data_IF_114667629093
#
_entry.id   IF_114667629093
#
_cell.length_a   1.000
_cell.length_b   1.000
_cell.length_c   1.000
_cell.angle_alpha   90.00
_cell.angle_beta   90.00
_cell.angle_gamma   90.00
#
_symmetry.space_group_name_H-M   'P 1'
#
loop_
_entity.id
_entity.type
_entity.pdbx_description
1 polymer ?
#
# COMPACT_ATOMS: atom_id res chain seq x y z
N UNK A 1 -1.07 -24.63 0.18
CA UNK A 1 -2.34 -24.18 0.60
C UNK A 1 -2.17 -22.67 1.05
N UNK A 2 -3.28 -22.32 0.47
CA UNK A 2 -4.00 -20.66 0.58
C UNK A 2 -4.71 -19.51 1.76
N UNK A 3 -4.74 -18.69 2.02
CA UNK A 3 -5.40 -18.30 3.06
C UNK A 3 -6.88 -17.92 2.97
N UNK A 4 -8.35 -17.88 3.44
CA UNK A 4 -9.34 -18.03 2.81
C UNK A 4 -10.08 -17.00 4.00
N UNK A 5 -9.48 -16.81 5.09
CA UNK A 5 -10.32 -16.27 6.01
C UNK A 5 -9.41 -16.07 7.09
N UNK A 6 -8.98 -14.47 7.34
CA UNK A 6 -8.18 -13.85 8.48
C UNK A 6 -8.93 -13.58 10.10
N UNK A 7 -8.80 -14.38 10.90
CA UNK A 7 -9.33 -13.79 12.24
C UNK A 7 -8.39 -13.57 13.43
N UNK A 8 -8.52 -12.51 13.95
CA UNK A 8 -7.69 -11.98 15.88
C UNK A 8 -8.39 -11.11 16.10
N UNK A 9 -8.27 -11.78 17.55
CA UNK A 9 -8.65 -11.10 18.29
C UNK A 9 -7.72 -11.34 19.90
N UNK A 10 -7.80 -10.09 20.47
CA UNK A 10 -6.88 -10.15 21.90
C UNK A 10 -5.23 -9.47 21.62
N UNK A 11 -5.14 -9.44 20.63
CA UNK A 11 -3.76 -9.31 19.80
C UNK A 11 -3.25 -7.65 20.06
N UNK A 12 -2.71 -6.93 20.40
CA UNK A 12 -2.34 -5.44 20.60
C UNK A 12 -3.58 -4.96 20.24
N UNK A 13 -3.80 -4.03 18.92
CA UNK A 13 -4.71 -3.53 18.83
C UNK A 13 -6.20 -3.88 18.62
N UNK A 14 -6.12 -5.22 18.02
CA UNK A 14 -7.06 -5.99 17.71
C UNK A 14 -7.80 -6.39 19.17
N UNK A 15 -8.60 -6.19 19.05
CA UNK A 15 -9.10 -6.26 20.94
C UNK A 15 -11.30 -5.56 20.78
N UNK A 16 -11.83 -6.29 21.21
CA UNK A 16 -13.20 -5.96 21.33
C UNK A 16 -13.87 -5.49 20.23
N UNK A 17 -14.35 -4.56 19.65
CA UNK A 17 -14.87 -3.62 18.88
C UNK A 17 -13.88 -3.84 17.21
N UNK A 18 -12.48 -4.20 17.51
CA UNK A 18 -11.67 -3.89 16.68
C UNK A 18 -10.98 -5.34 16.20
N UNK A 19 -11.61 -6.54 16.60
CA UNK A 19 -11.60 -7.82 16.16
C UNK A 19 -11.16 -7.91 15.02
N UNK A 20 -10.36 -8.59 14.26
CA UNK A 20 -10.79 -9.33 12.72
C UNK A 20 -11.48 -10.33 12.42
N UNK A 21 -11.77 -9.95 11.29
CA UNK A 21 -12.82 -11.49 10.72
C UNK A 21 -13.04 -10.88 9.69
N UNK A 22 -11.80 -11.36 8.75
CA UNK A 22 -12.51 -10.75 6.90
C UNK A 22 -11.89 -12.04 6.19
N UNK A 23 -12.89 -12.27 4.96
CA UNK A 23 -12.39 -13.64 4.03
C UNK A 23 -11.70 -12.48 2.66
N UNK A 24 -11.10 -13.36 2.37
CA UNK A 24 -10.00 -13.16 1.17
C UNK A 24 -10.23 -14.42 0.26
N UNK A 25 -9.50 -13.92 -1.08
CA UNK A 25 -9.34 -14.89 -2.18
C UNK A 25 -8.74 -16.17 -1.61
N UNK A 26 -8.95 -17.40 -1.51
CA UNK A 26 -8.45 -18.41 -1.65
C UNK A 26 -7.14 -18.87 -2.52
N UNK A 27 -7.02 -18.15 -3.31
CA UNK A 27 -6.08 -18.33 -4.70
C UNK A 27 -4.82 -17.60 -4.70
N UNK A 28 -4.33 -17.95 -5.25
CA UNK A 28 -2.76 -17.15 -5.88
C UNK A 28 -3.46 -15.94 -6.65
N UNK A 29 -2.53 -14.74 -6.16
CA UNK A 29 -2.98 -13.30 -6.24
C UNK A 29 -2.80 -12.02 -5.49
N UNK A 30 -3.27 -11.14 -5.36
CA UNK A 30 -3.22 -9.76 -4.52
C UNK A 30 -3.65 -9.02 -3.82
N UNK A 31 -3.37 -9.57 -2.56
CA UNK A 31 -4.57 -8.81 -1.47
C UNK A 31 -3.79 -8.14 -1.01
N UNK A 32 -4.79 -7.03 -0.26
CA UNK A 32 -4.20 -5.43 0.22
C UNK A 32 -4.63 -5.32 1.31
N UNK A 33 -3.78 -5.24 2.19
CA UNK A 33 -4.20 -4.31 3.63
C UNK A 33 -4.30 -2.97 3.78
N UNK A 34 -5.15 -2.01 3.29
CA UNK A 34 -4.73 -0.63 3.62
C UNK A 34 -5.50 0.65 4.46
N UNK A 35 -4.45 1.29 4.61
CA UNK A 35 -5.51 1.87 6.10
C UNK A 35 -4.90 3.25 6.41
N UNK A 36 -5.22 4.41 7.46
CA UNK A 36 -3.69 5.31 7.91
C UNK A 36 -2.42 4.57 8.59
N UNK A 37 -1.62 5.22 8.92
CA UNK A 37 -0.92 4.83 9.81
C UNK A 37 -1.17 4.66 11.12
N UNK A 38 -0.79 3.96 11.60
CA UNK A 38 -1.30 3.43 12.98
C UNK A 38 -2.67 1.92 13.01
N UNK A 39 -3.20 2.33 11.80
CA UNK A 39 -4.17 1.22 12.01
C UNK A 39 -4.36 -0.27 12.28
N UNK A 40 -2.46 -0.27 12.32
CA UNK A 40 -2.10 -2.12 12.60
C UNK A 40 -2.11 -3.29 11.54
N UNK A 41 -1.83 -2.56 10.36
CA UNK A 41 -1.31 -3.27 9.03
C UNK A 41 -0.51 -4.39 9.31
N UNK A 42 0.96 -3.37 9.63
CA UNK A 42 2.31 -4.42 10.14
C UNK A 42 1.82 -5.43 11.24
N UNK A 43 0.94 -4.87 12.23
CA UNK A 43 0.52 -5.66 13.31
C UNK A 43 0.23 -7.09 12.70
N UNK A 44 -1.02 -6.72 12.05
CA UNK A 44 -1.95 -8.14 11.71
C UNK A 44 -0.75 -8.97 10.40
N UNK A 45 -0.14 -8.48 9.64
CA UNK A 45 0.18 -8.48 9.14
C UNK A 45 1.56 -10.00 9.90
N UNK A 46 2.33 -8.79 10.77
CA UNK A 46 3.65 -9.95 11.44
C UNK A 46 2.16 -11.15 12.02
N UNK A 47 1.40 -10.76 13.13
CA UNK A 47 0.58 -11.37 13.67
C UNK A 47 0.39 -12.95 12.68
N UNK A 48 -0.10 -12.57 11.37
CA UNK A 48 -0.28 -13.73 10.27
C UNK A 48 1.22 -14.83 10.44
N UNK A 49 2.08 -14.03 10.36
CA UNK A 49 3.39 -14.31 10.10
C UNK A 49 3.42 -15.58 10.97
N UNK A 50 3.16 -15.16 12.64
CA UNK A 50 3.44 -16.03 13.63
C UNK A 50 2.50 -17.16 13.87
N UNK A 51 1.28 -16.74 13.03
CA UNK A 51 0.14 -18.30 13.20
C UNK A 51 0.97 -18.85 12.18
N UNK A 52 1.45 -18.49 10.70
CA UNK A 52 1.70 -19.53 9.77
C UNK A 52 3.28 -19.48 10.09
N UNK A 53 4.03 -19.68 11.12
CA UNK A 53 5.41 -19.70 11.53
C UNK A 53 6.41 -19.29 10.47
N UNK A 54 5.87 -18.12 9.63
CA UNK A 54 6.93 -17.47 9.26
C UNK A 54 7.63 -16.68 9.76
N UNK A 55 7.07 -16.21 10.94
CA UNK A 55 8.18 -15.04 11.33
C UNK A 55 7.84 -16.01 13.33
N UNK A 56 9.32 -15.37 14.10
CA UNK A 56 9.39 -16.01 14.94
C UNK A 56 8.25 -15.42 16.20
N UNK A 57 7.67 -16.32 17.45
CA UNK A 57 6.69 -15.94 18.00
C UNK A 57 7.00 -14.82 18.85
N UNK A 58 6.27 -13.56 19.04
CA UNK A 58 6.68 -12.87 20.10
C UNK A 58 6.48 -13.02 21.64
N UNK A 59 6.75 -12.35 22.76
CA UNK A 59 6.42 -12.47 24.51
C UNK A 59 4.77 -12.27 24.07
N UNK A 60 4.16 -13.01 25.06
CA UNK A 60 2.84 -12.61 24.99
C UNK A 60 2.30 -11.29 25.98
N UNK A 61 3.19 -11.22 26.74
CA UNK A 61 3.32 -9.73 27.93
C UNK A 61 2.99 -8.34 26.21
N UNK A 62 3.63 -8.36 25.46
CA UNK A 62 3.43 -7.45 24.39
C UNK A 62 2.75 -7.88 23.27
N UNK A 63 2.46 -9.13 22.76
CA UNK A 63 1.42 -9.34 21.62
C UNK A 63 -0.54 -9.98 22.31
N UNK A 64 0.05 -10.09 23.81
CA UNK A 64 -1.51 -9.93 24.22
C UNK A 64 -1.59 -11.46 25.20
N UNK A 65 -1.75 -11.95 25.81
CA UNK A 65 -1.92 -13.15 26.78
C UNK A 65 -2.97 -13.92 26.44
N UNK A 66 -4.05 -13.64 25.96
CA UNK A 66 -4.86 -14.52 25.81
C UNK A 66 -4.89 -14.35 24.24
N UNK A 67 -4.38 -13.27 23.44
CA UNK A 67 -4.60 -13.15 22.19
C UNK A 67 -4.24 -14.77 21.19
N UNK A 68 -5.13 -14.77 19.62
CA UNK A 68 -4.98 -15.85 19.42
C UNK A 68 -5.29 -15.54 17.89
N UNK A 69 -4.68 -15.81 17.00
CA UNK A 69 -4.47 -15.97 15.79
C UNK A 69 -5.19 -17.27 14.39
N UNK A 70 -5.81 -17.04 13.90
CA UNK A 70 -6.64 -18.29 12.84
C UNK A 70 -6.19 -17.48 11.41
N UNK A 71 -5.26 -18.03 10.65
CA UNK A 71 -5.52 -18.14 8.88
C UNK A 71 -6.03 -19.37 8.50
N UNK A 72 -7.32 -19.36 8.33
CA UNK A 72 -7.88 -20.75 7.88
C UNK A 72 -7.40 -20.92 6.22
N UNK A 73 -7.04 -21.84 5.97
CA UNK A 73 -7.21 -23.25 6.29
C UNK A 73 -6.24 -23.74 7.77
N UNK A 74 -5.57 -22.97 7.73
CA UNK A 74 -4.43 -22.96 9.37
C UNK A 74 -5.12 -23.46 10.05
N UNK A 75 -4.72 -24.25 11.42
CA UNK A 75 -5.50 -24.38 12.61
C UNK A 75 -4.81 -22.53 13.46
N UNK A 76 -6.04 -22.67 14.47
CA UNK A 76 -5.90 -21.31 15.46
C UNK A 76 -4.65 -21.32 15.83
N UNK A 77 -4.05 -20.54 16.31
CA UNK A 77 -2.75 -20.29 16.84
C UNK A 77 -2.95 -19.47 18.18
N UNK A 78 -2.43 -19.55 19.22
CA UNK A 78 -2.72 -18.78 20.46
C UNK A 78 -1.18 -17.93 20.22
N UNK A 79 -1.26 -16.87 21.02
CA UNK A 79 0.03 -16.27 21.54
C UNK A 79 1.05 -16.49 22.47
N UNK A 80 2.05 -16.78 22.22
CA UNK A 80 2.87 -17.64 23.37
C UNK A 80 3.27 -19.14 22.91
N UNK A 81 2.44 -19.64 21.64
CA UNK A 81 2.40 -20.98 21.67
C UNK A 81 3.54 -21.58 21.14
N UNK A 82 3.56 -22.61 20.95
CA UNK A 82 4.77 -23.13 20.40
C UNK A 82 4.25 -23.08 18.48
N UNK A 83 5.04 -22.85 17.87
CA UNK A 83 4.99 -22.55 16.21
C UNK A 83 5.29 -23.88 15.69
N UNK A 84 4.18 -24.16 14.54
CA UNK A 84 4.49 -25.47 13.65
C UNK A 84 5.38 -25.28 12.47
N UNK A 85 5.58 -26.22 11.44
CA UNK A 85 6.63 -25.89 10.71
C UNK A 85 6.15 -24.65 9.22
N UNK A 86 6.42 -23.46 9.00
CA UNK A 86 6.17 -22.61 8.06
C UNK A 86 5.59 -22.88 7.13
N UNK A 87 4.46 -22.75 7.05
CA UNK A 87 3.70 -22.07 5.88
C UNK A 87 3.35 -21.19 5.29
N UNK A 88 3.91 -19.76 4.94
CA UNK A 88 4.26 -18.91 4.29
C UNK A 88 4.88 -18.40 4.46
N UNK A 89 5.41 -17.22 3.92
CA UNK A 89 6.73 -16.43 3.74
C UNK A 89 6.52 -14.95 4.06
N UNK A 90 7.01 -14.84 5.14
CA UNK A 90 7.52 -13.17 5.62
C UNK A 90 8.23 -12.88 5.00
N UNK A 91 8.59 -11.79 4.40
CA UNK A 91 9.48 -10.32 3.75
C UNK A 91 9.04 -8.93 4.52
N UNK A 92 9.88 -8.46 5.02
CA UNK A 92 10.36 -7.50 5.52
C UNK A 92 10.89 -6.59 4.78
N UNK A 93 10.57 -5.91 3.88
CA UNK A 93 11.65 -4.84 3.28
C UNK A 93 13.02 -4.10 3.99
N UNK A 94 14.72 -5.28 3.36
CA UNK A 94 15.86 -5.25 3.89
C UNK A 94 16.39 -6.21 4.43
N UNK A 95 15.96 -7.49 4.65
CA UNK A 95 15.92 -8.78 4.51
C UNK A 95 16.42 -9.38 3.12
N UNK A 96 17.62 -9.93 3.00
CA UNK A 96 18.23 -10.40 2.26
C UNK A 96 19.71 -10.34 1.62
N UNK A 97 20.03 -9.48 2.80
CA UNK A 97 21.68 -9.42 2.55
C UNK A 97 22.11 -10.83 2.73
N UNK A 98 22.65 -11.54 1.94
CA UNK A 98 23.00 -12.77 1.87
C UNK A 98 22.55 -14.08 0.96
N UNK A 99 21.26 -13.78 0.36
CA UNK A 99 20.46 -14.17 -0.50
C UNK A 99 21.25 -14.23 -1.87
N UNK A 100 21.79 -14.75 -2.77
CA UNK A 100 22.30 -14.68 -4.37
C UNK A 100 21.01 -14.14 -5.12
N UNK A 101 21.38 -12.88 -5.70
CA UNK A 101 20.66 -12.32 -6.63
C UNK A 101 20.04 -12.92 -7.79
N UNK A 102 19.09 -13.30 -8.21
CA UNK A 102 18.01 -13.94 -9.33
C UNK A 102 18.44 -12.89 -10.45
N UNK A 103 19.17 -13.19 -11.25
CA UNK A 103 19.98 -12.48 -12.63
C UNK A 103 19.06 -12.19 -13.50
N UNK A 104 17.88 -13.29 -14.17
CA UNK A 104 17.23 -13.21 -14.92
C UNK A 104 16.16 -12.21 -14.73
N UNK A 105 15.32 -12.42 -13.10
CA UNK A 105 14.57 -11.85 -12.81
C UNK A 105 14.30 -10.33 -12.52
N UNK A 106 15.89 -10.17 -12.47
CA UNK A 106 16.53 -8.55 -12.27
C UNK A 106 16.97 -8.22 -13.34
N UNK A 107 17.09 -8.73 -14.35
CA UNK A 107 16.75 -8.03 -16.05
C UNK A 107 15.50 -6.89 -15.71
N UNK A 108 14.81 -7.16 -15.52
CA UNK A 108 13.43 -6.79 -15.66
C UNK A 108 13.58 -5.08 -14.20
N UNK A 109 14.33 -5.17 -13.56
CA UNK A 109 14.27 -4.62 -12.52
C UNK A 109 15.33 -3.28 -12.64
N UNK A 110 16.73 -3.98 -12.88
CA UNK A 110 17.61 -2.88 -13.06
C UNK A 110 17.22 -1.98 -13.80
N UNK A 111 18.01 -0.59 -13.99
CA UNK A 111 17.51 0.68 -14.79
C UNK A 111 18.70 -0.19 -16.05
N UNK A 112 18.02 0.49 -16.97
CA UNK A 112 18.48 0.60 -18.15
C UNK A 112 20.10 0.09 -18.34
N UNK A 113 20.55 -0.96 -18.68
CA UNK A 113 22.04 -1.07 -19.18
C UNK A 113 23.33 -1.90 -17.87
N UNK A 114 22.31 -1.89 -16.71
CA UNK A 114 22.59 -2.32 -15.80
C UNK A 114 22.46 -3.93 -15.79
N UNK A 115 23.07 -5.33 -15.12
CA UNK A 115 23.43 -6.33 -14.83
C UNK A 115 23.83 -6.96 -13.99
N UNK A 116 23.35 -7.92 -13.33
CA UNK A 116 24.24 -8.58 -12.11
C UNK A 116 25.69 -9.01 -12.71
N UNK A 117 26.25 -8.72 -12.01
CA UNK A 117 28.11 -8.97 -12.49
C UNK A 117 28.49 -10.65 -10.94
N UNK A 118 28.09 -10.04 -9.92
CA UNK A 118 28.31 -10.81 -8.99
C UNK A 118 27.02 -11.36 -7.89
N UNK A 119 26.48 -12.56 -8.48
CA UNK A 119 25.15 -12.63 -6.99
C UNK A 119 25.01 -12.47 -6.37
N UNK A 120 26.78 -13.18 -5.68
CA UNK A 120 27.12 -13.64 -4.20
C UNK A 120 26.97 -12.50 -3.18
N UNK A 121 28.17 -12.01 -4.01
CA UNK A 121 28.65 -10.44 -3.23
C UNK A 121 27.23 -9.46 -3.73
N UNK A 122 26.49 -9.48 -4.56
CA UNK A 122 25.03 -8.34 -4.59
C UNK A 122 25.84 -7.53 -5.38
N UNK A 123 26.12 -7.64 -6.41
CA UNK A 123 27.05 -6.76 -7.02
C UNK A 123 26.58 -6.17 -8.67
N UNK A 124 26.48 -5.28 -9.17
CA UNK A 124 25.89 -4.83 -10.22
C UNK A 124 27.41 -4.35 -11.38
N UNK A 125 26.77 -4.29 -12.56
CA UNK A 125 27.62 -3.25 -13.58
C UNK A 125 26.83 -2.81 -14.95
N UNK A 126 27.60 -1.77 -15.17
CA UNK A 126 27.48 -1.04 -16.42
C UNK A 126 28.48 -0.54 -17.27
N UNK A 127 28.91 -0.93 -18.40
CA UNK A 127 29.88 0.31 -19.29
C UNK A 127 31.27 -0.22 -18.60
N UNK A 128 31.73 -1.06 -17.77
CA UNK A 128 32.96 -1.37 -16.96
C UNK A 128 33.06 -0.96 -15.68
N UNK A 129 31.87 -0.35 -15.50
CA UNK A 129 32.08 -0.09 -13.97
C UNK A 129 31.05 -0.95 -13.27
N UNK A 130 31.46 -1.52 -12.01
CA UNK A 130 31.09 -2.66 -11.16
C UNK A 130 30.59 -1.76 -9.74
N UNK A 131 29.38 -2.22 -9.42
CA UNK A 131 29.41 -1.42 -7.88
C UNK A 131 28.82 -2.05 -6.78
N UNK A 132 28.31 -2.24 -5.83
CA UNK A 132 27.39 -2.92 -4.86
C UNK A 132 25.99 -2.27 -5.20
N UNK A 133 25.41 -3.13 -5.64
CA UNK A 133 23.66 -3.40 -5.80
C UNK A 133 23.31 -1.83 -4.76
N UNK A 134 23.73 -2.01 -3.66
CA UNK A 134 22.68 -0.65 -3.01
C UNK A 134 23.37 0.73 -3.08
N UNK A 135 24.04 0.70 -4.23
CA UNK A 135 24.58 2.02 -5.11
C UNK A 135 23.84 2.86 -6.24
N UNK A 136 22.76 1.74 -6.34
CA UNK A 136 21.52 1.44 -7.08
C UNK A 136 20.53 2.46 -6.46
N UNK A 137 20.45 2.66 -4.87
CA UNK A 137 19.61 3.14 -4.41
C UNK A 137 18.43 2.35 -3.29
N UNK A 138 18.18 2.66 -2.58
CA UNK A 138 16.96 1.59 -1.75
C UNK A 138 16.36 1.09 -2.23
N UNK A 139 15.63 1.43 -2.98
CA UNK A 139 14.37 1.07 -3.96
C UNK A 139 14.66 -0.17 -4.84
N UNK A 140 15.25 -0.17 -5.59
CA UNK A 140 16.03 -0.87 -6.33
C UNK A 140 16.75 -2.21 -5.89
N UNK A 141 17.35 -1.78 -4.55
CA UNK A 141 18.36 -3.09 -4.12
C UNK A 141 17.02 -3.56 -3.17
N UNK A 142 16.22 -3.17 -2.30
CA UNK A 142 15.22 -3.65 -2.03
C UNK A 142 14.10 -4.74 -2.77
N UNK A 143 13.80 -4.02 -3.57
CA UNK A 143 12.95 -4.88 -4.26
C UNK A 143 13.60 -6.19 -5.23
N UNK A 144 15.08 -5.79 -5.77
CA UNK A 144 15.94 -6.45 -5.99
C UNK A 144 16.23 -7.75 -5.10
N UNK A 145 16.30 -7.90 -3.88
CA UNK A 145 16.60 -8.77 -2.48
C UNK A 145 15.42 -9.25 -2.36
N UNK A 146 14.02 -8.54 -2.57
CA UNK A 146 12.94 -8.89 -2.21
C UNK A 146 12.45 -10.29 -3.36
N UNK A 147 12.84 -10.03 -4.96
CA UNK A 147 12.25 -10.98 -5.74
C UNK A 147 13.25 -12.05 -5.72
N UNK A 148 14.64 -12.14 -5.39
CA UNK A 148 15.69 -12.89 -5.14
C UNK A 148 15.32 -13.90 -3.75
N UNK A 149 14.69 -13.23 -3.18
CA UNK A 149 14.29 -14.44 -1.81
C UNK A 149 13.07 -14.93 -2.18
N UNK A 150 11.95 -14.30 -2.98
CA UNK A 150 11.14 -15.47 -3.60
C UNK A 150 11.95 -16.56 -4.27
N UNK A 151 12.44 -16.40 -5.28
CA UNK A 151 12.90 -17.10 -6.20
C UNK A 151 13.79 -18.39 -5.78
N UNK A 152 14.45 -17.82 -4.97
CA UNK A 152 15.22 -18.98 -3.80
C UNK A 152 14.69 -20.29 -2.67
N UNK A 153 13.19 -19.49 -2.92
CA UNK A 153 11.95 -20.48 -2.24
C UNK A 153 10.65 -20.65 -3.04
N UNK A 154 10.72 -21.04 -3.88
CA UNK A 154 9.61 -20.92 -4.72
C UNK A 154 8.61 -21.83 -4.48
N UNK A 155 7.82 -21.77 -3.81
CA UNK A 155 6.48 -22.69 -3.02
C UNK A 155 5.73 -21.94 -2.83
N UNK A 156 4.61 -23.02 -3.98
CA UNK A 156 3.48 -21.75 -3.48
C UNK A 156 2.45 -21.51 -2.01
N UNK A 157 1.98 -20.84 -2.00
CA UNK A 157 0.86 -20.70 -0.68
C UNK A 157 1.17 -18.74 -0.40
N UNK A 158 1.08 -18.71 0.77
CA UNK A 158 0.99 -17.42 1.05
C UNK A 158 2.48 -16.82 1.14
N UNK A 159 3.01 -15.25 0.78
CA UNK A 159 3.21 -14.39 1.02
C UNK A 159 3.62 -13.11 1.07
N UNK A 160 3.56 -12.94 2.23
CA UNK A 160 3.01 -12.31 3.64
C UNK A 160 4.38 -10.82 2.93
N UNK A 161 3.81 -9.73 2.38
CA UNK A 161 5.08 -8.05 2.12
C UNK A 161 4.46 -6.97 3.07
N UNK A 162 5.11 -6.73 4.17
CA UNK A 162 5.31 -5.64 4.87
C UNK A 162 5.96 -4.34 3.95
N UNK A 163 5.02 -3.25 4.03
CA UNK A 163 5.81 -1.74 3.48
C UNK A 163 6.54 -2.49 1.91
N UNK A 164 5.65 -3.01 0.92
CA UNK A 164 6.49 -3.33 -0.37
C UNK A 164 6.87 -1.73 -0.94
N UNK A 165 6.15 -0.92 -0.77
CA UNK A 165 6.07 0.87 -1.84
C UNK A 165 7.14 0.95 -1.10
N UNK A 166 7.72 0.75 -0.45
CA UNK A 166 8.61 1.62 0.48
C UNK A 166 10.33 1.93 -0.31
N UNK A 167 10.45 3.78 -0.66
CA UNK A 167 11.64 3.45 -1.22
C UNK A 167 11.43 3.30 -2.72
N UNK A 168 9.91 2.87 -3.48
CA UNK A 168 10.05 2.58 -4.43
C UNK A 168 9.32 3.85 -5.08
N UNK A 169 9.94 3.85 -6.46
CA UNK A 169 9.10 5.26 -7.25
C UNK A 169 7.77 4.83 -7.73
N UNK A 170 6.93 5.94 -7.75
CA UNK A 170 5.51 5.73 -8.15
C UNK A 170 5.29 4.85 -8.77
N UNK A 171 6.54 5.34 -10.45
CA UNK A 171 5.82 4.33 -11.32
C UNK A 171 6.23 2.82 -11.47
N UNK A 172 6.93 2.66 -10.38
CA UNK A 172 6.73 0.94 -9.95
C UNK A 172 6.08 0.13 -8.92
N UNK A 173 5.59 1.55 -7.67
CA UNK A 173 4.43 0.99 -6.79
C UNK A 173 3.00 0.26 -7.70
N UNK A 174 2.95 1.72 -9.16
CA UNK A 174 1.70 1.27 -10.34
C UNK A 174 1.83 -0.49 -10.18
N UNK A 175 3.39 -0.93 -10.72
CA UNK A 175 3.48 -1.87 -11.86
C UNK A 175 3.90 -3.36 -10.15
N UNK A 176 4.30 -2.66 -9.49
CA UNK A 176 4.96 -3.79 -8.53
C UNK A 176 3.91 -5.01 -8.23
N UNK A 177 2.61 -5.16 -8.00
CA UNK A 177 1.37 -6.28 -8.23
C UNK A 177 1.43 -7.05 -8.81
N UNK A 178 0.94 -6.47 -10.70
CA UNK A 178 0.81 -7.61 -11.66
C UNK A 178 2.55 -7.96 -12.14
N UNK A 179 3.24 -7.10 -11.90
CA UNK A 179 5.00 -7.51 -11.75
C UNK A 179 5.26 -8.75 -11.02
N UNK A 180 5.14 -8.47 -9.81
CA UNK A 180 5.04 -9.71 -8.66
C UNK A 180 4.46 -11.10 -9.07
N UNK A 181 3.08 -10.66 -9.08
CA UNK A 181 2.02 -11.99 -9.72
C UNK A 181 2.47 -12.58 -11.11
N UNK A 182 2.76 -11.75 -11.59
CA UNK A 182 3.66 -12.56 -13.06
C UNK A 182 4.63 -13.25 -12.95
N UNK A 183 5.48 -12.94 -12.10
CA UNK A 183 6.86 -13.94 -11.05
C UNK A 183 6.87 -15.06 -11.30
N UNK A 184 5.75 -14.74 -9.88
CA UNK A 184 5.37 -15.81 -9.03
C UNK A 184 4.10 -16.19 -9.06
N UNK A 185 3.23 -16.92 -10.15
CA UNK A 185 1.25 -17.14 -10.28
C UNK A 185 1.32 -18.12 -9.44
N UNK A 186 1.65 -18.63 -8.73
CA UNK A 186 1.61 -19.66 -7.38
C UNK A 186 1.60 -19.25 -5.60
N UNK A 187 1.77 -18.00 -6.34
CA UNK A 187 2.02 -17.28 -4.44
C UNK A 187 0.54 -16.59 -4.34
N UNK A 188 0.59 -16.69 -3.19
CA UNK A 188 -1.10 -15.78 -2.82
C UNK A 188 -0.59 -14.55 -1.82
N UNK A 189 0.03 -13.08 -2.31
CA UNK A 189 0.14 -11.89 -1.90
C UNK A 189 -0.57 -11.28 -0.77
N UNK A 190 -0.20 -11.57 0.16
CA UNK A 190 -1.41 -10.75 1.60
C UNK A 190 -0.15 -9.51 1.52
N UNK A 191 -0.38 -8.34 1.16
CA UNK A 191 0.47 -6.97 1.35
C UNK A 191 0.15 -5.98 2.25
N UNK A 192 0.97 -5.41 3.44
CA UNK A 192 0.41 -4.30 4.02
C UNK A 192 1.00 -3.10 3.28
N UNK A 193 0.78 -1.82 3.00
CA UNK A 193 1.12 -0.95 2.38
C UNK A 193 0.39 0.39 2.70
N UNK A 194 0.78 1.99 2.20
CA UNK A 194 0.39 3.24 1.90
C UNK A 194 0.29 4.03 1.04
N UNK A 195 0.86 2.69 0.11
CA UNK A 195 0.61 3.88 -1.17
C UNK A 195 -1.22 3.25 -2.49
N UNK A 196 -1.40 4.14 -2.58
CA UNK A 196 -3.05 3.88 -3.44
C UNK A 196 -2.58 3.54 -4.58
N UNK A 197 -1.31 3.45 -5.34
CA UNK A 197 -0.93 2.85 -6.54
C UNK A 197 -0.53 1.30 -6.01
N UNK A 198 -0.04 0.82 -4.89
CA UNK A 198 -0.29 -0.59 -4.73
C UNK A 198 -1.73 -1.07 -4.10
N UNK A 199 -2.66 -0.13 -3.85
CA UNK A 199 -3.91 0.06 -3.69
C UNK A 199 -4.53 -0.50 -4.57
N UNK A 200 -4.41 0.02 -6.07
CA UNK A 200 -4.61 -0.27 -7.14
C UNK A 200 -4.86 -1.62 -8.05
N UNK A 201 -3.36 -2.41 -7.48
CA UNK A 201 -3.44 -4.02 -7.88
C UNK A 201 -4.20 -4.75 -7.27
N UNK A 202 -4.96 -4.68 -6.19
CA UNK A 202 -5.81 -5.39 -5.45
C UNK A 202 -7.02 -6.45 -6.41
N UNK A 203 -6.75 -7.50 -6.36
CA UNK A 203 -7.57 -8.67 -6.72
C UNK A 203 -9.20 -8.35 -6.54
N UNK A 204 -10.13 -8.61 -7.13
CA UNK A 204 -11.73 -8.63 -6.67
C UNK A 204 -11.68 -9.28 -5.19
N UNK A 205 -12.27 -8.66 -4.38
CA UNK A 205 -12.50 -9.27 -3.06
C UNK A 205 -11.37 -9.08 -2.53
N UNK A 206 -10.08 -8.58 -2.48
CA UNK A 206 -8.95 -9.23 -2.08
C UNK A 206 -8.23 -7.28 -1.66
N UNK A 207 -9.17 -6.38 -1.30
CA UNK A 207 -8.89 -5.29 -0.37
C UNK A 207 -9.26 -4.86 0.62
N UNK A 208 -8.59 -4.84 1.63
CA UNK A 208 -8.85 -4.99 2.85
C UNK A 208 -8.91 -3.46 3.48
N UNK A 209 -9.78 -2.59 4.37
CA UNK A 209 -9.39 -1.59 5.23
C UNK A 209 -9.02 -2.09 6.33
N UNK A 210 -7.93 -1.29 7.31
CA UNK A 210 -8.04 -1.14 8.36
C UNK A 210 -8.35 0.34 9.02
N UNK A 211 -9.45 0.77 9.56
CA UNK A 211 -9.66 1.40 10.01
C UNK A 211 -9.08 2.38 11.05
N UNK A 212 -8.71 3.90 11.48
CA UNK A 212 -8.22 4.41 12.39
C UNK A 212 -8.55 3.67 13.97
N UNK A 213 -7.53 3.88 14.50
CA UNK A 213 -7.71 3.65 15.89
C UNK A 213 -9.03 4.23 16.72
N UNK A 214 -8.76 5.26 16.15
CA UNK A 214 -9.99 6.04 17.06
C UNK A 214 -11.37 5.67 16.88
N UNK A 215 -11.36 5.04 15.58
CA UNK A 215 -12.94 4.69 15.29
C UNK A 215 -13.55 3.39 15.43
N UNK A 216 -12.82 2.99 16.48
CA UNK A 216 -13.17 1.92 17.65
C UNK A 216 -13.89 0.52 16.06
N UNK A 217 -13.52 0.57 15.42
CA UNK A 217 -14.47 -0.52 14.16
C UNK A 217 -13.26 -1.17 13.64
N UNK A 218 -14.01 -2.61 13.43
CA UNK A 218 -13.32 -3.76 13.08
C UNK A 218 -12.25 -3.43 11.39
N UNK A 219 -11.32 -4.07 10.97
CA UNK A 219 -11.32 -4.24 9.85
C UNK A 219 -12.24 -5.18 8.65
N UNK A 220 -12.46 -4.67 7.13
CA UNK A 220 -13.39 -5.02 6.56
C UNK A 220 -13.07 -4.71 5.44
N UNK A 221 -13.39 -5.74 4.47
CA UNK A 221 -13.53 -6.01 2.90
C UNK A 221 -14.03 -4.54 2.43
N UNK A 222 -13.63 -4.17 1.20
CA UNK A 222 -14.11 -2.99 0.57
C UNK A 222 -15.01 -3.35 -0.25
N UNK A 223 -16.56 -2.99 -0.21
CA UNK A 223 -17.34 -2.91 -1.06
C UNK A 223 -17.03 -2.83 -2.84
N UNK A 224 -17.55 -3.57 -3.73
CA UNK A 224 -17.32 -3.29 -5.04
C UNK A 224 -16.97 -1.79 -5.58
N UNK A 225 -18.20 -1.15 -5.64
CA UNK A 225 -17.82 -0.02 -5.70
C UNK A 225 -16.73 1.54 -5.31
N UNK A 226 -16.76 0.97 -4.34
CA UNK A 226 -15.52 1.91 -3.57
C UNK A 226 -14.22 0.96 -4.19
N UNK A 227 -14.06 0.09 -4.16
CA UNK A 227 -12.98 -0.60 -5.09
C UNK A 227 -12.93 -0.29 -6.51
N UNK A 228 -13.74 -0.02 -7.24
CA UNK A 228 -13.59 0.13 -8.37
C UNK A 228 -13.00 2.08 -8.77
N UNK A 229 -13.59 2.77 -7.85
CA UNK A 229 -13.01 4.04 -7.42
C UNK A 229 -11.73 3.71 -7.25
N UNK A 230 -11.36 3.04 -6.44
CA UNK A 230 -9.55 2.55 -6.28
C UNK A 230 -8.80 2.33 -7.58
N UNK A 231 -9.59 1.64 -8.21
CA UNK A 231 -9.37 0.76 -9.15
C UNK A 231 -9.07 1.76 -10.40
N UNK A 232 -10.25 2.69 -11.08
CA UNK A 232 -10.20 3.15 -12.18
C UNK A 232 -9.99 5.02 -11.74
N UNK A 233 -9.88 5.13 -10.05
CA UNK A 233 -9.45 6.50 -10.22
C UNK A 233 -8.17 6.66 -10.02
N UNK A 234 -7.97 8.23 -10.06
CA UNK A 234 -6.46 8.92 -9.74
C UNK A 234 -6.05 8.14 -8.53
N UNK A 235 -4.73 8.66 -8.10
CA UNK A 235 -3.90 7.91 -6.87
C UNK A 235 -4.89 9.25 -6.10
N UNK A 236 -4.92 10.34 -6.60
CA UNK A 236 -5.90 11.63 -5.43
C UNK A 236 -6.78 10.97 -5.03
N UNK A 237 -7.69 10.11 -5.82
CA UNK A 237 -8.91 9.76 -5.69
C UNK A 237 -9.04 8.42 -4.25
N UNK A 238 -8.28 7.77 -4.35
CA UNK A 238 -8.12 6.79 -3.30
C UNK A 238 -7.44 7.28 -2.69
N UNK A 239 -6.45 8.58 -2.32
CA UNK A 239 -6.02 9.12 -1.77
C UNK A 239 -7.40 9.90 -0.36
N UNK A 240 -8.28 10.27 -1.24
CA UNK A 240 -9.67 11.24 -0.41
C UNK A 240 -9.97 10.39 -0.37
N UNK A 241 -10.48 8.77 -0.67
CA UNK A 241 -11.33 8.06 -0.23
C UNK A 241 -11.02 7.39 1.33
N UNK A 242 -11.85 6.65 1.68
CA UNK A 242 -12.33 6.18 3.05
C UNK A 242 -11.05 5.19 3.22
N UNK A 243 -10.62 5.08 2.34
CA UNK A 243 -9.55 3.96 2.88
C UNK A 243 -8.06 4.79 3.39
N UNK A 244 -7.91 6.18 2.81
CA UNK A 244 -6.80 6.91 3.45
C UNK A 244 -7.22 8.03 4.36
N UNK A 245 -8.38 8.42 4.24
CA UNK A 245 -9.12 9.68 5.32
C UNK A 245 -8.44 11.35 4.42
N UNK A 246 -7.64 11.43 3.68
CA UNK A 246 -7.11 12.53 3.74
C UNK A 246 -8.45 13.62 3.31
N UNK A 247 -7.93 14.92 4.04
CA UNK A 247 -9.58 15.43 4.02
C UNK A 247 -9.11 16.47 2.46
N UNK A 248 -7.85 16.58 2.16
CA UNK A 248 -7.48 17.20 1.01
C UNK A 248 -6.02 16.61 0.32
N UNK A 249 -5.54 16.40 -0.51
CA UNK A 249 -4.86 16.55 -2.03
C UNK A 249 -3.51 17.68 -2.09
N UNK A 250 -3.86 18.51 -1.66
CA UNK A 250 -3.37 19.82 -1.69
C UNK A 250 -3.04 20.34 -0.79
N UNK A 251 -1.99 21.23 -1.11
CA UNK A 251 -0.61 20.98 0.47
C UNK A 251 -1.65 22.57 1.05
N UNK A 252 -1.16 22.53 2.39
CA UNK A 252 -2.06 23.42 3.81
C UNK A 252 -1.88 24.95 2.92
N UNK A 253 -1.21 25.49 2.48
CA UNK A 253 -0.99 26.38 1.73
C UNK A 253 -2.12 26.58 0.47
N UNK A 254 -1.98 26.15 -0.36
CA UNK A 254 -2.88 25.71 -1.76
C UNK A 254 -4.12 25.35 -1.37
N UNK A 255 -5.03 24.49 0.04
CA UNK A 255 -6.01 24.59 0.51
C UNK A 255 -6.45 25.99 1.03
N UNK A 256 -5.77 26.48 1.91
CA UNK A 256 -5.93 27.81 2.26
C UNK A 256 -6.27 28.98 1.44
N UNK A 257 -5.35 28.79 0.23
CA UNK A 257 -5.49 29.74 -1.12
C UNK A 257 -7.31 29.23 -1.53
N UNK A 258 -7.45 27.94 -1.52
CA UNK A 258 -8.66 27.95 -2.21
C UNK A 258 -9.68 28.07 -0.91
N UNK A 259 -9.85 27.69 -0.33
CA UNK A 259 -10.78 28.29 0.82
C UNK A 259 -11.33 30.04 1.06
N UNK A 260 -9.79 31.08 0.73
CA UNK A 260 -10.22 31.85 0.21
C UNK A 260 -10.92 32.43 -1.02
N UNK A 261 -10.20 31.62 -2.38
CA UNK A 261 -11.33 31.18 -3.10
C UNK A 261 -12.55 31.85 -3.07
N UNK A 262 -13.04 30.75 -2.91
CA UNK A 262 -14.54 30.30 -2.24
C UNK A 262 -14.95 31.23 -1.33
N UNK A 263 -14.43 32.14 -0.32
CA UNK A 263 -14.75 33.17 0.22
C UNK A 263 -15.14 34.30 -0.68
N UNK A 264 -14.07 35.03 -1.52
CA UNK A 264 -14.62 35.56 -2.61
C UNK A 264 -15.77 35.84 -3.42
N UNK A 265 -15.97 33.75 -3.97
CA UNK A 265 -16.56 33.78 -4.61
C UNK A 265 -18.35 33.88 -4.43
N UNK A 266 -18.14 33.65 -2.77
CA UNK A 266 -19.47 34.11 -2.14
C UNK A 266 -20.37 35.07 -2.04
N UNK A 267 -19.02 36.09 -1.69
CA UNK A 267 -19.13 37.78 -1.74
C UNK A 267 -19.18 38.37 -3.03
N UNK A 268 -18.94 38.13 -4.09
CA UNK A 268 -19.00 38.08 -5.62
C UNK A 268 -20.59 37.97 -5.84
N UNK A 269 -21.63 36.63 -5.62
CA UNK A 269 -22.76 35.84 -5.82
C UNK A 269 -23.25 36.81 -5.54
N UNK A 270 -22.85 37.36 -3.68
CA UNK A 270 -23.77 37.94 -2.89
C UNK A 270 -23.88 39.71 -3.47
N UNK A 271 -23.00 40.16 -4.31
CA UNK A 271 -23.15 41.54 -4.61
C UNK A 271 -21.92 42.12 -3.60
N UNK A 272 -21.48 42.01 -2.93
CA UNK A 272 -21.11 42.34 -1.66
C UNK A 272 -19.77 42.41 -1.82
N UNK A 273 -18.79 41.98 -2.83
CA UNK A 273 -17.37 42.10 -3.03
C UNK A 273 -16.81 43.62 -3.31
N UNK A 274 -15.45 43.80 -2.94
CA UNK A 274 -15.32 45.01 -3.41
C UNK A 274 -14.42 45.46 -4.68
N UNK A 275 -14.21 45.96 -5.40
CA UNK A 275 -13.16 45.74 -6.33
C UNK A 275 -11.47 45.57 -6.40
N UNK A 276 -11.59 45.32 -5.05
CA UNK A 276 -9.92 45.08 -4.91
C UNK A 276 -10.40 42.94 -4.52
N UNK A 277 -10.86 43.00 -3.79
CA UNK A 277 -11.60 41.68 -3.79
C UNK A 277 -12.06 40.83 -4.80
N UNK A 278 -12.27 41.41 -5.68
CA UNK A 278 -12.96 41.41 -7.12
C UNK A 278 -11.68 40.58 -8.08
N UNK A 279 -10.10 41.59 -7.94
CA UNK A 279 -8.91 41.71 -7.92
C UNK A 279 -8.50 40.57 -7.58
N UNK A 280 -8.16 40.45 -5.97
CA UNK A 280 -7.93 39.24 -5.77
C UNK A 280 -8.84 37.75 -5.96
N UNK A 281 -9.72 38.17 -6.35
CA UNK A 281 -10.45 36.47 -6.76
C UNK A 281 -9.50 36.71 -7.93
N UNK A 282 -9.65 37.29 -9.25
CA UNK A 282 -9.27 36.82 -10.43
C UNK A 282 -8.20 36.43 -10.34
N UNK A 283 -6.71 36.95 -9.50
CA UNK A 283 -5.61 36.67 -9.11
C UNK A 283 -5.45 35.01 -8.41
N UNK A 284 -6.39 34.81 -7.65
CA UNK A 284 -6.25 33.56 -6.75
C UNK A 284 -7.04 32.58 -7.87
N UNK A 285 -7.79 33.06 -8.86
CA UNK A 285 -8.60 31.76 -9.73
C UNK A 285 -7.34 31.54 -10.83
N UNK A 286 -6.46 32.76 -11.12
CA UNK A 286 -5.67 32.18 -12.22
C UNK A 286 -4.28 31.85 -11.69
N UNK A 287 -4.02 31.44 -10.72
CA UNK A 287 -3.19 30.94 -9.64
C UNK A 287 -3.42 29.23 -9.30
N UNK A 288 -4.78 28.95 -8.94
CA UNK A 288 -5.11 27.90 -8.83
C UNK A 288 -5.35 27.43 -9.93
N UNK A 289 -5.94 27.70 -11.17
CA UNK A 289 -6.89 26.89 -12.01
C UNK A 289 -5.36 26.46 -12.97
N UNK A 290 -4.03 27.44 -12.56
CA UNK A 290 -2.87 27.04 -13.18
C UNK A 290 -2.66 25.03 -13.49
N UNK A 291 -3.04 24.45 -13.15
CA UNK A 291 -2.57 22.92 -13.03
C UNK A 291 -3.49 22.44 -13.78
N UNK A 292 -3.26 21.30 -14.89
CA UNK A 292 -3.41 20.47 -15.87
C UNK A 292 -5.27 20.21 -15.55
N UNK A 293 -4.85 19.18 -14.00
CA UNK A 293 -6.09 19.30 -13.79
C UNK A 293 -7.68 20.38 -13.26
N UNK A 294 -6.79 21.15 -12.29
CA UNK A 294 -8.27 22.08 -12.43
C UNK A 294 -8.42 22.74 -13.77
N UNK A 295 -7.91 22.81 -14.79
CA UNK A 295 -8.15 23.37 -16.25
C UNK A 295 -9.31 22.15 -16.66
N UNK A 296 -8.96 20.93 -16.63
CA UNK A 296 -9.80 19.93 -16.43
C UNK A 296 -11.44 19.90 -16.21
N UNK A 297 -11.10 20.22 -14.86
CA UNK A 297 -12.51 20.33 -14.22
C UNK A 297 -13.20 21.31 -14.38
N UNK A 298 -12.36 22.76 -15.01
CA UNK A 298 -12.92 23.85 -14.90
C UNK A 298 -13.67 23.78 -16.33
N UNK A 299 -13.14 22.92 -17.56
CA UNK A 299 -13.92 23.10 -19.02
C UNK A 299 -15.35 21.80 -18.65
N UNK A 300 -14.46 20.62 -17.57
CA UNK A 300 -16.00 20.37 -17.27
C UNK A 300 -17.05 20.46 -16.76
N UNK A 301 -17.01 21.64 -15.89
CA UNK A 301 -18.51 21.71 -15.28
C UNK A 301 -18.69 23.08 -16.32
N UNK A 302 -17.91 23.86 -17.13
CA UNK A 302 -18.86 24.31 -18.28
C UNK A 302 -19.11 23.76 -19.43
N UNK A 303 -19.02 22.50 -19.85
CA UNK A 303 -19.14 21.39 -20.39
C UNK A 303 -20.76 21.13 -20.18
N UNK A 304 -21.02 20.84 -18.78
CA UNK A 304 -21.94 20.27 -18.35
C UNK A 304 -22.82 21.14 -17.26
N UNK A 305 -22.91 22.59 -17.81
CA UNK A 305 -23.36 23.86 -17.73
C UNK A 305 -23.46 23.81 -16.16
N UNK A 306 -22.84 23.57 -15.41
CA UNK A 306 -22.29 23.89 -13.85
C UNK A 306 -21.80 25.44 -13.27
N UNK A 307 -21.79 26.49 -14.15
CA UNK A 307 -21.55 27.36 -14.39
C UNK A 307 -22.67 28.32 -14.57
N UNK A 308 -23.15 28.62 -14.17
CA UNK A 308 -25.01 29.02 -13.27
C UNK A 308 -24.88 29.34 -11.64
#
# INVERSE_FOLDING_TARGET
MYVSRIRVSGVKCFDGAREVDVAIPPEPGWTVLAGPNGSGKSTLLRALGMALGAVPGGPAEVWGEQGWVEAAPAPRWRVGAPQGEPRARYVERGLGRGVPLDAELLAQVLPNGWRVSDPVRQSVARGGLEVPLDELGAGIAGLARLVSQLAATRRPGPVLLDDVDRHLHPGWQQRIGAWLTGCFPDAQFIVATHSPYVCQAADPGALIHLPDPAEESAPYRLDEELRQRVLYGSGDDTVLSELFGLPSVYSPAAEAERRMLVRLERKMYAGQATDEELAEYRELGAKLNSSLTARVDEVTARLLGRDR
#
